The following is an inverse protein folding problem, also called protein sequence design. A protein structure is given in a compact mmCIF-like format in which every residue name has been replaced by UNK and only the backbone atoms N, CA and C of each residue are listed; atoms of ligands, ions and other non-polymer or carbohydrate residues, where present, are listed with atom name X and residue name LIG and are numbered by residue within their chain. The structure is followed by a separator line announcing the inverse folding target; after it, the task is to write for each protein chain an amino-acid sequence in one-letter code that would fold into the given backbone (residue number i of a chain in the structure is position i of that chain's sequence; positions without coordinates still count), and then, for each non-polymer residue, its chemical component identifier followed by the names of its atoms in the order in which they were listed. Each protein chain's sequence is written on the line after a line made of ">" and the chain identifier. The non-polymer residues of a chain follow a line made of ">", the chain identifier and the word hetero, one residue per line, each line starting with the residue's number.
data_IF_205489164804
#
_entry.id   IF_205489164804
#
_cell.length_a   1.000
_cell.length_b   1.000
_cell.length_c   1.000
_cell.angle_alpha   90.00
_cell.angle_beta   90.00
_cell.angle_gamma   90.00
#
_symmetry.space_group_name_H-M   'P 1'
#
loop_
_entity.id
_entity.type
_entity.pdbx_description
1 polymer ?
#
# COMPACT_ATOMS: atom_id res chain seq x y z
N UNK A 1 -36.22 -16.10 17.63
CA UNK A 1 -36.87 -14.67 17.32
C UNK A 1 -36.10 -13.75 15.81
N UNK A 2 -36.63 -14.05 14.71
CA UNK A 2 -36.41 -13.17 14.19
C UNK A 2 -36.92 -11.56 13.99
N UNK A 3 -36.03 -10.96 14.02
CA UNK A 3 -35.92 -9.27 14.03
C UNK A 3 -35.79 -8.97 12.48
N UNK A 4 -37.03 -8.65 11.88
CA UNK A 4 -37.15 -7.89 10.72
C UNK A 4 -36.46 -6.90 10.39
N UNK A 5 -34.67 -7.16 9.89
CA UNK A 5 -33.70 -6.25 9.66
C UNK A 5 -34.81 -4.93 8.63
N UNK A 6 -34.79 -3.32 9.30
CA UNK A 6 -35.22 -2.31 8.30
C UNK A 6 -34.02 -2.28 7.31
N UNK A 7 -34.01 -1.80 6.40
CA UNK A 7 -33.40 -1.69 5.17
C UNK A 7 -32.54 -0.29 5.63
N UNK A 8 -33.43 0.78 6.57
CA UNK A 8 -32.78 2.16 7.33
C UNK A 8 -31.69 2.18 8.20
N UNK A 9 -31.90 0.42 8.91
CA UNK A 9 -31.19 0.39 10.54
C UNK A 9 -29.28 -0.52 9.53
N UNK A 10 -29.61 -0.80 8.93
CA UNK A 10 -28.44 -1.76 7.73
C UNK A 10 -27.65 -0.70 7.02
N UNK A 11 -28.69 0.44 6.17
CA UNK A 11 -27.78 1.45 5.74
C UNK A 11 -27.17 2.30 6.66
N UNK A 12 -27.55 2.88 8.00
CA UNK A 12 -26.71 3.57 8.95
C UNK A 12 -25.85 2.26 9.94
N UNK A 13 -25.66 1.77 10.02
CA UNK A 13 -24.61 0.55 10.05
C UNK A 13 -23.73 0.62 9.34
N UNK A 14 -23.96 0.66 8.22
CA UNK A 14 -22.79 0.77 7.19
C UNK A 14 -22.33 2.03 6.70
N UNK A 15 -22.63 3.50 7.10
CA UNK A 15 -22.36 3.95 7.12
C UNK A 15 -20.99 4.85 7.16
N UNK A 16 -20.71 4.33 8.45
CA UNK A 16 -18.98 4.62 8.85
C UNK A 16 -18.08 3.78 8.06
N UNK A 17 -18.40 2.24 7.86
CA UNK A 17 -17.25 1.50 7.09
C UNK A 17 -17.10 2.45 5.58
N UNK A 18 -18.33 2.68 4.50
CA UNK A 18 -18.20 3.15 3.69
C UNK A 18 -17.57 4.67 3.50
N UNK A 19 -17.78 5.81 4.64
CA UNK A 19 -17.33 6.47 4.52
C UNK A 19 -15.96 6.42 4.77
N UNK A 20 -14.92 5.71 5.36
CA UNK A 20 -13.78 5.43 5.41
C UNK A 20 -13.34 4.77 3.97
N UNK A 21 -14.11 3.88 3.08
CA UNK A 21 -13.80 3.64 2.29
C UNK A 21 -13.80 4.78 0.85
N UNK A 22 -14.92 5.33 1.19
CA UNK A 22 -15.21 6.60 0.31
C UNK A 22 -13.56 7.62 1.04
N UNK A 23 -13.10 7.76 1.88
CA UNK A 23 -11.71 8.73 1.84
C UNK A 23 -10.93 8.03 1.19
N UNK A 24 -10.39 6.47 1.25
CA UNK A 24 -9.36 6.05 0.35
C UNK A 24 -9.71 6.41 -1.11
N UNK A 25 -10.91 5.69 -1.36
CA UNK A 25 -11.21 6.12 -2.81
C UNK A 25 -10.67 7.34 -3.24
N UNK A 26 -11.30 9.04 -2.60
CA UNK A 26 -10.98 10.01 -2.83
C UNK A 26 -9.69 10.33 -2.77
N UNK A 27 -8.41 9.61 -2.10
CA UNK A 27 -7.18 10.22 -1.68
C UNK A 27 -6.37 10.36 -2.53
N UNK A 28 -6.08 8.84 -3.78
CA UNK A 28 -5.84 8.79 -4.92
C UNK A 28 -5.88 10.37 -6.18
N UNK A 29 -7.13 10.13 -6.06
CA UNK A 29 -7.62 11.35 -7.20
C UNK A 29 -7.18 13.26 -7.02
N UNK A 30 -7.20 12.74 -5.35
CA UNK A 30 -7.09 14.57 -4.46
C UNK A 30 -5.14 14.44 -4.78
N UNK A 31 -4.69 13.61 -3.97
CA UNK A 31 -3.19 13.80 -4.60
C UNK A 31 -2.84 14.06 -5.94
N UNK A 32 -3.64 13.11 -6.97
CA UNK A 32 -3.00 13.50 -8.31
C UNK A 32 -3.45 14.98 -9.16
N UNK A 33 -4.35 15.33 -8.56
CA UNK A 33 -4.51 16.90 -8.80
C UNK A 33 -4.02 17.61 -8.18
N UNK A 34 -3.94 17.49 -7.12
CA UNK A 34 -1.89 18.14 -6.29
C UNK A 34 -0.94 18.44 -6.98
N UNK A 35 -0.78 17.17 -7.74
CA UNK A 35 0.81 16.56 -8.33
C UNK A 35 0.40 17.51 -9.79
N UNK A 36 -0.86 17.60 -10.83
CA UNK A 36 -1.37 17.79 -11.53
C UNK A 36 -0.87 19.56 -11.71
N UNK A 37 -0.86 20.16 -10.29
CA UNK A 37 -0.72 21.79 -10.29
C UNK A 37 0.86 22.00 -9.77
N UNK A 38 1.56 21.21 -9.95
CA UNK A 38 3.22 21.37 -9.46
C UNK A 38 3.52 21.66 -10.85
N UNK A 39 5.31 21.99 -11.23
CA UNK A 39 6.51 21.84 -11.74
C UNK A 39 6.28 20.67 -12.86
N UNK A 40 6.54 20.91 -13.63
CA UNK A 40 6.87 19.30 -14.43
C UNK A 40 5.56 17.98 -14.41
N UNK A 41 4.58 18.17 -14.40
CA UNK A 41 2.98 17.51 -14.05
C UNK A 41 3.05 16.31 -14.65
N UNK A 42 3.80 16.10 -15.79
CA UNK A 42 4.04 14.75 -16.83
C UNK A 42 5.37 13.78 -15.92
N UNK A 43 6.43 14.18 -15.28
CA UNK A 43 7.53 13.08 -14.84
C UNK A 43 6.44 12.76 -13.19
N UNK A 44 6.38 14.13 -12.52
CA UNK A 44 5.54 14.05 -11.14
C UNK A 44 4.74 12.63 -10.99
N UNK A 45 3.42 12.72 -12.23
CA UNK A 45 2.40 11.77 -12.49
C UNK A 45 2.60 10.47 -12.67
N UNK A 46 3.67 10.31 -13.34
CA UNK A 46 3.99 9.26 -13.98
C UNK A 46 4.66 8.37 -12.72
N UNK A 47 5.74 9.14 -11.91
CA UNK A 47 6.49 8.81 -11.02
C UNK A 47 5.09 8.36 -9.73
N UNK A 48 4.69 9.24 -9.05
CA UNK A 48 3.73 8.44 -8.13
C UNK A 48 2.84 7.38 -8.81
N UNK A 49 1.94 7.26 -10.06
CA UNK A 49 1.70 6.30 -10.47
C UNK A 49 2.36 4.75 -10.59
N UNK A 50 3.65 4.81 -10.86
CA UNK A 50 4.39 3.70 -10.87
C UNK A 50 4.96 3.70 -9.31
N UNK A 51 5.32 4.32 -8.17
CA UNK A 51 5.16 4.23 -6.97
C UNK A 51 4.52 3.81 -6.48
N UNK A 52 3.35 4.26 -6.53
CA UNK A 52 2.06 3.87 -5.51
C UNK A 52 1.86 2.26 -6.00
N UNK A 53 1.70 1.71 -7.15
CA UNK A 53 1.47 0.36 -7.90
C UNK A 53 2.55 -0.58 -7.02
N UNK A 54 3.94 -0.02 -7.08
CA UNK A 54 4.80 -1.01 -6.33
C UNK A 54 4.59 -0.83 -4.77
N UNK A 55 4.41 0.59 -3.99
CA UNK A 55 3.94 0.38 -2.80
C UNK A 55 2.98 -0.68 -2.52
N UNK A 56 1.43 -0.68 -3.51
CA UNK A 56 0.34 -1.60 -2.94
C UNK A 56 0.75 -3.25 -3.17
N UNK A 57 1.72 -3.72 -3.93
CA UNK A 57 2.06 -4.48 -4.18
C UNK A 57 2.92 -5.11 -3.01
N UNK A 58 3.54 -4.63 -2.80
CA UNK A 58 4.69 -4.72 -1.44
C UNK A 58 4.22 -4.73 0.46
N UNK A 59 2.76 -3.96 0.06
CA UNK A 59 1.84 -3.75 1.07
C UNK A 59 0.55 -4.89 1.13
N UNK A 60 0.34 -5.47 -0.21
CA UNK A 60 -0.56 -6.88 -0.23
C UNK A 60 -0.25 -8.15 0.63
N UNK A 61 0.73 -8.39 1.51
CA UNK A 61 1.04 -9.29 1.84
C UNK A 61 0.48 -8.80 3.31
N UNK A 62 0.56 -7.60 3.89
CA UNK A 62 0.37 -7.65 4.78
C UNK A 62 -1.15 -6.75 4.86
N UNK A 63 -1.62 -6.51 3.99
CA UNK A 63 -3.44 -6.21 3.90
C UNK A 63 -3.88 -7.45 4.32
N UNK A 64 -3.01 -8.73 3.67
CA UNK A 64 -3.67 -10.47 3.92
C UNK A 64 -3.89 -10.71 5.32
N UNK A 65 -2.74 -10.33 5.71
CA UNK A 65 -2.26 -10.60 7.35
C UNK A 65 -3.23 -10.05 8.18
N UNK A 66 -4.25 -9.09 7.96
CA UNK A 66 -5.82 -8.44 8.14
C UNK A 66 -6.45 -9.94 8.03
N UNK A 67 -6.61 -10.42 7.33
CA UNK A 67 -7.36 -11.45 7.09
C UNK A 67 -7.09 -12.54 7.85
N UNK A 68 -5.68 -12.67 8.20
CA UNK A 68 -5.41 -14.00 8.00
C UNK A 68 -5.31 -13.75 10.11
N UNK A 69 -5.28 -12.76 10.54
CA UNK A 69 -5.52 -12.44 12.17
C UNK A 69 -7.39 -13.03 12.51
N UNK A 70 -8.18 -12.63 11.76
CA UNK A 70 -9.10 -12.92 12.03
C UNK A 70 -9.85 -14.44 11.87
N UNK A 71 -8.85 -15.03 10.83
CA UNK A 71 -9.30 -16.32 10.86
C UNK A 71 -8.14 -17.31 11.68
N UNK A 72 -7.06 -16.83 12.24
CA UNK A 72 -6.33 -17.65 13.13
C UNK A 72 -5.93 -17.49 14.53
N UNK A 73 -6.23 -16.42 14.84
CA UNK A 73 -6.44 -15.86 15.94
C UNK A 73 -7.43 -16.73 17.28
N UNK A 74 -7.61 -17.38 18.00
CA UNK A 74 -7.91 -18.29 18.80
C UNK A 74 -7.73 -17.58 20.07
N UNK A 75 -6.61 -17.20 20.22
CA UNK A 75 -5.62 -17.15 21.42
C UNK A 75 -4.14 -16.14 21.48
N UNK A 76 -4.21 -16.26 22.95
CA UNK A 76 -2.37 -15.24 22.91
C UNK A 76 -1.30 -16.06 22.58
N UNK A 77 -1.39 -17.42 22.55
CA UNK A 77 -0.23 -18.15 21.65
C UNK A 77 -0.20 -17.96 20.05
N UNK A 78 -1.36 -18.05 19.59
CA UNK A 78 -1.77 -17.87 18.20
C UNK A 78 -1.24 -16.81 17.77
N UNK A 79 -2.07 -15.16 18.46
CA UNK A 79 -1.68 -14.45 18.61
C UNK A 79 -0.03 -13.97 18.56
N UNK A 80 0.97 -14.44 19.11
CA UNK A 80 2.32 -14.02 19.56
C UNK A 80 2.79 -14.83 17.82
N UNK A 81 2.32 -15.77 17.80
CA UNK A 81 3.16 -16.75 16.33
C UNK A 81 2.97 -15.72 15.62
N UNK A 82 1.70 -15.51 15.05
CA UNK A 82 1.00 -14.07 14.18
C UNK A 82 1.89 -13.12 14.32
N UNK A 83 2.10 -12.51 15.08
CA UNK A 83 3.00 -11.70 15.22
C UNK A 83 4.32 -11.49 15.01
N UNK A 84 4.95 -12.65 15.13
CA UNK A 84 6.54 -12.85 14.93
C UNK A 84 6.77 -13.12 13.36
N UNK A 85 5.45 -13.94 12.91
CA UNK A 85 5.35 -14.19 11.04
C UNK A 85 5.80 -12.42 10.64
N UNK A 86 3.92 -11.63 10.86
CA UNK A 86 4.18 -10.20 10.56
C UNK A 86 5.24 -9.43 10.84
N UNK A 87 6.09 -9.44 11.82
CA UNK A 87 7.75 -8.62 12.07
C UNK A 87 8.73 -9.80 11.31
N UNK A 88 8.93 -10.67 10.51
CA UNK A 88 9.66 -11.05 10.05
C UNK A 88 9.35 -11.38 8.53
N UNK A 89 7.53 -11.07 8.31
CA UNK A 89 7.39 -10.66 6.87
C UNK A 89 7.51 -8.92 6.36
N UNK A 90 7.09 -8.13 7.54
CA UNK A 90 7.32 -6.91 7.18
C UNK A 90 9.38 -6.75 7.12
N UNK A 91 9.86 -7.16 8.17
CA UNK A 91 11.48 -6.93 7.76
C UNK A 91 11.72 -7.68 6.79
N UNK A 92 11.88 -8.66 6.12
CA UNK A 92 11.71 -9.42 5.08
C UNK A 92 11.22 -8.45 3.54
N UNK A 93 10.16 -7.94 3.56
CA UNK A 93 9.44 -6.97 2.80
C UNK A 93 10.61 -5.48 2.32
N UNK A 94 10.76 -4.91 3.79
CA UNK A 94 11.31 -3.87 4.10
C UNK A 94 12.97 -3.80 3.56
N UNK A 95 13.39 -5.01 4.01
CA UNK A 95 14.79 -5.80 3.13
C UNK A 95 15.14 -5.91 1.94
N UNK A 96 14.21 -6.58 1.46
CA UNK A 96 14.02 -6.68 -0.16
C UNK A 96 13.70 -5.58 -0.85
N UNK A 97 13.19 -4.75 -0.63
CA UNK A 97 12.85 -3.48 -1.28
C UNK A 97 14.11 -2.80 -1.21
N UNK A 98 15.04 -2.66 0.44
CA UNK A 98 16.40 -2.09 0.55
C UNK A 98 17.42 -2.54 -0.72
N UNK A 99 17.67 -3.96 -0.61
CA UNK A 99 18.20 -4.28 -1.82
C UNK A 99 17.89 -3.94 -3.13
N UNK A 100 16.71 -4.00 -3.63
CA UNK A 100 16.12 -3.49 -5.17
C UNK A 100 16.43 -2.06 -4.89
N UNK A 101 15.95 -1.34 -4.13
CA UNK A 101 16.65 0.13 -4.36
C UNK A 101 18.21 0.36 -4.26
N UNK A 102 18.74 -0.41 -3.83
CA UNK A 102 20.16 -0.22 -3.65
C UNK A 102 21.33 -0.79 -4.55
N UNK A 103 20.77 -2.17 -5.08
CA UNK A 103 21.51 -2.70 -6.29
C UNK A 103 21.29 -2.04 -7.12
N UNK A 104 21.87 -2.55 -8.50
CA UNK A 104 21.94 -2.01 -9.97
C UNK A 104 20.58 -3.23 -10.50
N UNK A 105 19.80 -3.93 -9.37
CA UNK A 105 18.90 -4.45 -10.07
C UNK A 105 17.42 -3.49 -10.31
N UNK A 106 17.51 -2.11 -9.46
CA UNK A 106 16.43 -1.24 -10.02
C UNK A 106 16.36 -0.66 -11.34
N UNK A 107 17.80 -0.67 -11.98
CA UNK A 107 18.13 -0.51 -13.42
C UNK A 107 17.80 -1.41 -14.35
N UNK A 108 17.58 -2.36 -13.95
CA UNK A 108 17.17 -3.79 -14.78
C UNK A 108 15.25 -3.78 -14.63
N UNK A 109 14.84 -3.11 -13.58
CA UNK A 109 13.45 -2.78 -13.35
C UNK A 109 12.73 -1.70 -14.00
N UNK A 110 13.60 -0.39 -14.15
CA UNK A 110 13.15 0.74 -14.51
C UNK A 110 13.41 0.47 -16.15
N UNK A 111 14.77 0.50 -16.19
CA UNK A 111 15.19 0.64 -17.60
C UNK A 111 14.64 -0.53 -18.68
N UNK A 112 14.83 -1.94 -17.86
CA UNK A 112 14.75 -2.77 -18.97
C UNK A 112 13.16 -3.43 -18.63
N UNK A 113 12.09 -3.74 -17.43
CA UNK A 113 11.03 -4.44 -17.31
C UNK A 113 10.14 -3.15 -18.07
N UNK A 114 10.32 -1.68 -17.36
CA UNK A 114 9.58 -0.80 -17.21
C UNK A 114 9.77 0.50 -18.45
N UNK A 115 10.68 0.71 -18.59
CA UNK A 115 11.52 1.25 -19.83
C UNK A 115 11.39 2.75 -19.65
N UNK A 116 11.20 3.22 -18.56
CA UNK A 116 10.53 4.52 -17.77
C UNK A 116 12.20 5.24 -18.38
N UNK A 117 11.56 6.63 -18.16
CA UNK A 117 12.45 7.94 -18.45
C UNK A 117 13.54 8.28 -17.23
N UNK A 118 14.95 8.29 -17.40
CA UNK A 118 15.58 8.20 -16.15
C UNK A 118 15.15 9.10 -15.02
N UNK A 119 14.64 10.64 -15.71
CA UNK A 119 14.15 11.24 -14.31
C UNK A 119 12.61 10.67 -13.75
N UNK A 120 12.08 10.47 -14.17
CA UNK A 120 10.93 9.21 -13.99
C UNK A 120 11.48 8.09 -12.96
N UNK A 121 12.63 7.36 -13.33
CA UNK A 121 13.07 6.22 -12.48
C UNK A 121 13.80 6.71 -11.28
N UNK A 122 14.47 7.85 -11.41
CA UNK A 122 15.08 8.78 -10.34
C UNK A 122 14.05 8.99 -8.87
N UNK A 123 12.90 9.88 -9.78
CA UNK A 123 11.74 9.99 -8.88
C UNK A 123 11.29 9.05 -8.01
N UNK A 124 10.90 8.17 -8.72
CA UNK A 124 10.39 6.52 -7.96
C UNK A 124 10.85 6.20 -7.31
N UNK A 125 12.67 6.05 -7.07
CA UNK A 125 13.75 5.81 -6.30
C UNK A 125 13.69 6.17 -5.04
N UNK A 126 13.22 8.07 -5.15
CA UNK A 126 13.33 8.49 -4.04
C UNK A 126 11.86 8.50 -3.56
N UNK A 127 10.53 8.27 -3.95
CA UNK A 127 9.70 8.33 -3.44
C UNK A 127 9.72 6.50 -2.32
N UNK A 128 10.09 5.81 -2.98
CA UNK A 128 10.08 4.58 -2.77
C UNK A 128 11.05 4.30 -1.26
N UNK A 129 11.93 5.50 -1.25
CA UNK A 129 13.13 5.40 -0.19
C UNK A 129 12.12 6.05 0.99
N UNK A 130 11.86 7.47 0.56
CA UNK A 130 10.35 7.80 1.45
C UNK A 130 9.49 6.61 2.25
N UNK A 131 8.87 5.95 1.12
CA UNK A 131 7.92 5.12 1.86
C UNK A 131 8.65 4.05 2.33
N UNK A 132 9.82 3.22 2.53
CA UNK A 132 10.28 2.36 3.00
C UNK A 132 9.72 1.99 4.59
N UNK A 133 9.07 3.00 5.58
CA UNK A 133 8.68 2.47 6.47
C UNK A 133 7.33 1.85 6.61
N UNK A 134 6.54 2.58 5.25
CA UNK A 134 5.35 2.29 4.98
C UNK A 134 4.41 0.92 5.13
N UNK A 135 5.64 -0.11 4.90
CA UNK A 135 4.95 -1.90 5.25
C UNK A 135 5.06 -2.15 6.60
N UNK A 136 5.48 -0.98 7.52
CA UNK A 136 6.00 -1.42 8.76
C UNK A 136 4.91 -0.61 9.64
N UNK A 137 3.86 0.31 9.39
CA UNK A 137 3.19 1.16 9.65
C UNK A 137 1.72 0.65 9.77
#
# INVERSE_FOLDING_TARGET
>A
MNRTVRILELTRFWAPLQATWLMMAVEGPFLAAMIARMAEPKHNLAAYGVAFALAILVEAPVIMMMSAATALVDGAENFRKLRNFMQMLNGGITAAMLLLLLTPAWGLVTDGAMNLDPEVARLVRTSLFILLPWPAA
#
